data_IF_825825573680
#
_entry.id   IF_825825573680
#
_cell.length_a   1.000
_cell.length_b   1.000
_cell.length_c   1.000
_cell.angle_alpha   90.00
_cell.angle_beta   90.00
_cell.angle_gamma   90.00
#
_symmetry.space_group_name_H-M   'P 1'
#
loop_
_entity.id
_entity.type
_entity.pdbx_description
1 polymer ?
#
# COMPACT_ATOMS: atom_id res chain seq x y z
N UNK A 1 11.43 -14.38 -20.37
CA UNK A 1 10.32 -14.80 -20.56
C UNK A 1 8.86 -14.40 -20.14
N UNK A 2 8.00 -14.94 -20.74
CA UNK A 2 6.24 -13.81 -21.09
C UNK A 2 5.46 -14.78 -20.21
N UNK A 3 5.07 -14.58 -19.36
CA UNK A 3 3.72 -14.96 -18.72
C UNK A 3 2.75 -15.57 -19.27
N UNK A 4 1.33 -16.31 -19.41
CA UNK A 4 0.09 -16.16 -19.71
C UNK A 4 -0.56 -15.14 -18.93
N UNK A 5 -1.37 -14.34 -19.26
CA UNK A 5 -2.56 -13.31 -18.34
C UNK A 5 -3.33 -13.74 -18.25
N UNK A 6 -4.24 -14.31 -16.86
CA UNK A 6 -5.97 -15.01 -16.78
C UNK A 6 -6.53 -13.85 -17.50
N UNK A 7 -8.00 -13.68 -17.46
CA UNK A 7 -8.91 -13.07 -18.09
C UNK A 7 -9.09 -12.22 -17.58
N UNK A 8 -9.42 -10.91 -17.35
CA UNK A 8 -10.11 -10.08 -16.79
C UNK A 8 -11.50 -10.45 -16.05
N UNK A 9 -11.59 -10.65 -14.60
CA UNK A 9 -12.85 -11.00 -14.54
C UNK A 9 -13.37 -10.25 -13.16
N UNK A 10 -14.39 -9.97 -12.84
CA UNK A 10 -15.30 -9.92 -11.76
C UNK A 10 -16.17 -10.70 -11.35
N UNK A 11 -16.53 -11.20 -9.46
CA UNK A 11 -16.73 -11.91 -9.26
C UNK A 11 -17.98 -10.95 -8.27
N UNK A 12 -19.29 -11.30 -8.48
CA UNK A 12 -20.43 -11.10 -7.94
C UNK A 12 -21.41 -12.40 -7.43
N UNK A 13 -21.26 -12.33 -6.02
CA UNK A 13 -22.43 -12.96 -5.16
C UNK A 13 -21.87 -14.59 -5.98
N UNK A 14 -20.73 -14.98 -5.91
CA UNK A 14 -20.09 -16.21 -6.26
C UNK A 14 -20.36 -16.59 -7.84
N UNK A 15 -20.65 -15.40 -8.44
CA UNK A 15 -21.17 -15.85 -10.18
C UNK A 15 -20.15 -15.34 -10.89
N UNK A 16 -18.56 -15.24 -11.21
CA UNK A 16 -17.71 -14.62 -12.41
C UNK A 16 -18.20 -13.91 -13.41
N UNK A 17 -18.00 -13.20 -14.00
CA UNK A 17 -18.55 -12.57 -15.19
C UNK A 17 -17.26 -11.82 -15.70
N UNK A 18 -17.07 -11.62 -17.08
CA UNK A 18 -16.70 -10.95 -18.15
C UNK A 18 -17.17 -9.49 -17.73
N UNK A 19 -16.11 -8.32 -17.20
CA UNK A 19 -16.48 -6.63 -17.25
C UNK A 19 -16.53 -6.67 -18.74
N UNK A 20 -17.33 -5.86 -19.24
CA UNK A 20 -17.45 -5.12 -20.57
C UNK A 20 -17.49 -3.94 -20.81
N UNK A 21 -17.17 -2.76 -19.91
CA UNK A 21 -16.68 -1.51 -20.41
C UNK A 21 -15.71 -1.26 -20.29
N UNK A 22 -15.24 -0.90 -21.66
CA UNK A 22 -13.95 -0.48 -21.84
C UNK A 22 -13.35 0.78 -21.52
N UNK A 23 -12.29 0.75 -21.03
CA UNK A 23 -11.83 1.95 -20.26
C UNK A 23 -10.83 2.57 -21.37
N UNK A 24 -10.59 4.07 -21.26
CA UNK A 24 -9.67 4.87 -21.94
C UNK A 24 -8.52 4.83 -21.54
N UNK A 25 -8.01 3.45 -21.24
CA UNK A 25 -6.42 3.32 -20.56
C UNK A 25 -6.23 1.64 -21.56
N UNK A 26 -4.80 1.35 -22.42
CA UNK A 26 -4.69 0.36 -23.04
C UNK A 26 -3.71 0.11 -21.23
N UNK A 27 -3.57 -1.37 -21.26
CA UNK A 27 -2.63 -1.63 -21.26
C UNK A 27 -1.36 -2.54 -21.59
N UNK A 28 0.08 -2.45 -20.81
CA UNK A 28 1.47 -2.80 -21.62
C UNK A 28 2.43 -3.48 -20.49
N UNK A 29 3.02 -3.79 -21.19
CA UNK A 29 4.24 -4.68 -20.46
C UNK A 29 5.22 -4.02 -20.65
N UNK A 30 5.02 -3.28 -19.17
CA UNK A 30 6.19 -2.71 -18.59
C UNK A 30 7.44 -3.05 -19.12
N UNK A 31 7.82 -4.01 -19.40
CA UNK A 31 9.47 -4.45 -19.91
C UNK A 31 9.94 -4.27 -21.17
N UNK A 32 8.52 -3.87 -22.56
CA UNK A 32 8.81 -3.76 -23.31
C UNK A 32 8.37 -2.51 -23.86
N UNK A 33 7.21 -1.92 -23.25
CA UNK A 33 6.06 -1.01 -23.79
C UNK A 33 5.13 -1.57 -24.67
N UNK A 34 4.90 -2.79 -25.05
CA UNK A 34 4.37 -3.55 -25.69
C UNK A 34 2.69 -3.47 -25.00
N UNK A 35 1.72 -3.02 -25.99
CA UNK A 35 0.31 -2.96 -25.74
C UNK A 35 -0.45 -4.47 -25.30
N UNK A 36 -0.72 -4.84 -24.46
CA UNK A 36 -1.56 -6.19 -23.85
C UNK A 36 -3.02 -6.28 -24.16
N UNK A 37 -3.50 -5.37 -23.88
CA UNK A 37 -5.04 -5.09 -24.46
C UNK A 37 -5.98 -3.51 -23.36
N UNK A 38 -6.50 -3.86 -22.93
CA UNK A 38 -7.96 -2.77 -23.09
C UNK A 38 -8.06 -3.07 -21.65
N UNK A 39 -7.90 -1.80 -20.29
CA UNK A 39 -8.26 -1.71 -19.27
C UNK A 39 -10.20 -2.25 -19.55
N UNK A 40 -10.23 -3.18 -18.65
CA UNK A 40 -12.15 -3.38 -18.60
C UNK A 40 -12.52 -2.64 -17.21
N UNK A 41 -14.13 -2.01 -17.15
CA UNK A 41 -14.78 -2.24 -15.97
C UNK A 41 -15.80 -2.82 -15.75
N UNK A 42 -16.11 -3.42 -15.23
CA UNK A 42 -17.22 -4.18 -14.32
C UNK A 42 -19.04 -3.09 -15.16
N UNK A 43 -19.91 -3.48 -15.96
CA UNK A 43 -20.68 -3.09 -16.08
C UNK A 43 -21.68 -2.49 -14.72
N UNK A 44 -22.17 -1.65 -14.90
CA UNK A 44 -22.30 -0.40 -13.79
C UNK A 44 -23.84 -1.63 -13.63
N UNK A 45 -24.61 -2.26 -13.79
CA UNK A 45 -25.26 -3.04 -13.26
C UNK A 45 -25.57 -4.42 -12.75
N UNK A 46 -23.74 -4.55 -12.92
CA UNK A 46 -23.15 -5.87 -11.83
C UNK A 46 -22.58 -5.30 -10.98
N UNK A 47 -22.32 -3.74 -11.07
CA UNK A 47 -21.72 -2.85 -9.97
C UNK A 47 -22.91 -2.31 -8.79
N UNK A 48 -24.53 -2.33 -9.41
CA UNK A 48 -25.39 -2.33 -8.86
C UNK A 48 -25.86 -3.56 -7.96
N UNK A 49 -25.84 -4.42 -8.58
CA UNK A 49 -25.93 -6.34 -8.07
C UNK A 49 -25.08 -6.30 -6.94
N UNK A 50 -23.31 -6.31 -7.04
CA UNK A 50 -22.47 -5.79 -6.13
C UNK A 50 -23.12 -4.85 -4.89
N UNK A 51 -23.74 -4.03 -5.07
CA UNK A 51 -23.87 -2.87 -3.58
C UNK A 51 -25.41 -3.51 -3.42
N UNK A 52 -26.30 -4.15 -3.72
CA UNK A 52 -27.20 -4.57 -3.36
C UNK A 52 -27.03 -6.17 -2.52
N UNK A 53 -26.00 -6.48 -3.18
CA UNK A 53 -25.80 -8.22 -2.45
C UNK A 53 -25.24 -7.57 -1.09
N UNK A 54 -24.43 -6.98 -1.17
CA UNK A 54 -23.73 -6.83 0.02
C UNK A 54 -24.04 -5.78 0.83
N UNK A 55 -25.12 -5.55 0.61
CA UNK A 55 -26.53 -5.08 1.65
C UNK A 55 -27.02 -5.35 2.43
N UNK A 56 -27.66 -6.81 2.02
CA UNK A 56 -28.50 -8.17 2.53
C UNK A 56 -27.22 -9.27 2.50
N UNK A 57 -25.98 -9.18 2.74
CA UNK A 57 -25.61 -10.11 2.94
C UNK A 57 -25.49 -10.54 4.47
N UNK A 58 -25.69 -11.73 5.01
CA UNK A 58 -25.70 -12.38 6.27
C UNK A 58 -24.68 -13.60 5.74
N UNK A 59 -23.53 -13.51 6.87
CA UNK A 59 -22.86 -15.12 7.08
C UNK A 59 -21.58 -14.61 8.21
N UNK A 60 -21.51 -15.43 8.71
CA UNK A 60 -20.29 -15.52 9.61
C UNK A 60 -19.27 -15.53 9.43
N UNK A 61 -18.27 -15.10 9.56
CA UNK A 61 -16.74 -15.25 9.23
C UNK A 61 -15.85 -15.50 10.59
N UNK A 62 -15.39 -16.53 10.17
CA UNK A 62 -14.72 -17.54 11.84
C UNK A 62 -13.69 -17.08 11.48
N UNK A 63 -12.29 -17.70 12.34
CA UNK A 63 -11.06 -17.98 12.54
C UNK A 63 -10.65 -19.28 11.15
N UNK A 64 -11.31 -20.27 11.29
CA UNK A 64 -11.51 -20.97 10.49
C UNK A 64 -11.34 -20.69 9.25
N UNK A 65 -12.59 -20.46 8.61
CA UNK A 65 -12.79 -19.70 7.34
C UNK A 65 -11.10 -18.92 6.87
N UNK A 66 -10.63 -18.00 7.55
CA UNK A 66 -9.80 -17.50 7.38
C UNK A 66 -8.26 -18.13 7.14
N UNK A 67 -8.28 -19.27 8.08
CA UNK A 67 -7.08 -19.59 7.79
C UNK A 67 -7.48 -20.87 6.76
N UNK A 68 -8.80 -20.86 6.56
CA UNK A 68 -8.51 -21.79 5.17
C UNK A 68 -8.75 -21.37 3.19
N UNK A 69 -8.72 -19.93 3.74
CA UNK A 69 -8.65 -18.96 2.59
C UNK A 69 -7.31 -18.90 3.05
N UNK A 70 -6.14 -18.54 3.73
CA UNK A 70 -4.41 -18.64 3.77
C UNK A 70 -4.15 -19.92 3.46
N UNK A 71 -4.68 -21.14 3.47
CA UNK A 71 -4.11 -22.24 3.41
C UNK A 71 -4.14 -22.23 1.40
N UNK A 72 -5.55 -21.87 1.45
CA UNK A 72 -5.69 -22.39 -0.40
C UNK A 72 -5.26 -21.28 -1.28
N UNK A 73 -4.44 -20.48 -0.83
CA UNK A 73 -3.56 -19.37 -1.23
C UNK A 73 -1.92 -19.73 -1.24
N UNK A 74 -2.11 -20.82 -0.56
CA UNK A 74 -0.63 -21.22 -0.73
C UNK A 74 -0.02 -21.89 -1.78
N UNK A 75 -0.80 -22.35 -2.38
CA UNK A 75 -0.37 -22.96 -3.73
C UNK A 75 -0.40 -22.22 -4.91
N UNK A 76 -1.33 -20.75 -4.68
CA UNK A 76 -1.05 -19.44 -5.65
C UNK A 76 -0.12 -18.84 -5.70
N UNK A 77 0.39 -18.76 -4.47
CA UNK A 77 1.70 -17.19 -4.16
C UNK A 77 2.32 -17.38 -5.27
N UNK A 78 2.92 -18.44 -6.03
CA UNK A 78 3.88 -17.90 -7.38
C UNK A 78 3.09 -17.41 -8.28
N UNK A 79 2.19 -18.11 -8.63
CA UNK A 79 1.60 -17.41 -9.49
C UNK A 79 0.77 -15.88 -9.65
N UNK A 80 0.58 -15.19 -8.90
CA UNK A 80 0.68 -13.80 -7.69
C UNK A 80 1.53 -13.45 -7.90
N UNK A 81 2.68 -13.96 -7.12
CA UNK A 81 4.36 -13.04 -7.88
C UNK A 81 4.11 -12.62 -8.86
N UNK A 82 4.08 -13.51 -9.95
CA UNK A 82 4.59 -13.77 -10.77
C UNK A 82 2.99 -12.84 -11.97
N UNK A 83 2.37 -12.41 -11.68
CA UNK A 83 1.09 -11.56 -12.24
C UNK A 83 1.33 -9.86 -11.69
N UNK A 84 1.87 -9.86 -10.75
CA UNK A 84 2.06 -8.63 -9.63
C UNK A 84 3.61 -8.33 -10.65
N UNK A 85 4.91 -9.21 -10.67
CA UNK A 85 6.08 -8.73 -11.91
C UNK A 85 5.61 -8.43 -13.15
N UNK A 86 4.98 -9.15 -13.41
CA UNK A 86 4.87 -8.78 -14.90
C UNK A 86 3.85 -7.81 -15.10
N UNK A 87 3.31 -7.45 -14.67
CA UNK A 87 2.65 -6.64 -14.57
C UNK A 87 2.58 -4.63 -14.16
N UNK A 88 3.44 -4.83 -12.54
CA UNK A 88 4.23 -3.97 -12.36
C UNK A 88 5.06 -3.56 -12.70
N UNK A 89 5.90 -4.24 -13.38
CA UNK A 89 7.66 -4.08 -14.03
C UNK A 89 8.23 -4.43 -12.56
N UNK A 90 7.51 -4.62 -11.38
CA UNK A 90 8.55 -4.48 -10.15
C UNK A 90 9.48 -6.39 -10.72
N UNK A 91 10.46 -7.02 -10.28
CA UNK A 91 11.31 -7.95 -10.11
C UNK A 91 10.57 -9.05 -9.14
N UNK A 92 10.50 -9.92 -9.85
CA UNK A 92 10.11 -11.19 -9.40
C UNK A 92 10.42 -11.85 -7.84
N UNK A 93 11.59 -11.69 -7.48
CA UNK A 93 12.10 -12.00 -6.06
C UNK A 93 11.38 -10.98 -5.37
N UNK A 94 11.23 -9.77 -5.31
CA UNK A 94 10.55 -8.60 -4.46
C UNK A 94 8.89 -8.92 -4.75
N UNK A 95 8.92 -9.45 -5.59
CA UNK A 95 6.79 -9.70 -5.75
C UNK A 95 7.05 -10.98 -4.39
N UNK A 96 7.66 -11.98 -4.97
CA UNK A 96 7.70 -13.23 -3.82
C UNK A 96 7.93 -12.96 -2.55
N UNK A 97 8.85 -11.96 -2.00
CA UNK A 97 8.59 -11.69 -0.58
C UNK A 97 7.65 -10.87 -0.04
N UNK A 98 7.12 -10.05 -1.20
CA UNK A 98 5.72 -9.19 -0.79
C UNK A 98 4.20 -10.23 -0.55
N UNK A 99 4.20 -12.03 -1.21
CA UNK A 99 3.05 -13.08 -1.09
C UNK A 99 3.19 -12.92 0.47
N UNK A 100 4.25 -12.58 1.37
CA UNK A 100 3.90 -13.07 2.88
C UNK A 100 3.17 -12.28 3.18
N UNK A 101 2.41 -10.89 3.08
CA UNK A 101 1.55 -10.30 3.54
C UNK A 101 -0.04 -11.12 2.91
N UNK A 102 0.05 -11.61 1.48
CA UNK A 102 -1.14 -12.32 1.00
C UNK A 102 -1.71 -13.18 2.16
N UNK A 103 -0.78 -14.22 2.18
CA UNK A 103 -1.38 -15.75 3.46
C UNK A 103 -1.50 -14.73 5.07
N UNK A 104 -0.30 -13.87 5.23
CA UNK A 104 -0.18 -13.63 6.28
C UNK A 104 -1.41 -12.55 6.73
N UNK A 105 -1.89 -11.68 5.89
CA UNK A 105 -3.06 -11.22 6.42
C UNK A 105 -4.48 -11.82 7.02
N UNK A 106 -4.61 -12.90 6.47
CA UNK A 106 -6.21 -14.03 6.56
C UNK A 106 -5.21 -14.49 8.10
N UNK A 107 -4.41 -15.00 8.29
CA UNK A 107 -3.44 -15.92 9.25
C UNK A 107 -4.04 -15.12 10.48
N UNK A 108 -3.38 -13.93 10.63
CA UNK A 108 -3.23 -12.72 11.61
C UNK A 108 -4.94 -12.30 11.94
N UNK A 109 -5.62 -11.93 11.17
CA UNK A 109 -6.80 -11.62 10.90
C UNK A 109 -7.37 -12.81 11.65
N UNK A 110 -7.11 -14.03 11.26
CA UNK A 110 -8.08 -15.22 12.13
C UNK A 110 -7.18 -15.37 13.86
N UNK A 111 -5.46 -15.20 14.00
CA UNK A 111 -5.47 -14.80 15.18
C UNK A 111 -6.15 -13.58 15.87
N UNK A 112 -6.55 -12.51 15.49
CA UNK A 112 -7.23 -11.38 16.05
C UNK A 112 -8.29 -11.75 16.53
N UNK A 113 -9.26 -13.05 15.70
CA UNK A 113 -10.65 -13.05 16.33
C UNK A 113 -10.64 -14.34 17.31
N UNK A 114 -9.57 -15.15 17.40
CA UNK A 114 -9.03 -16.01 18.33
C UNK A 114 -8.96 -14.96 19.73
N UNK A 115 -8.15 -14.05 19.50
CA UNK A 115 -7.96 -13.33 20.61
C UNK A 115 -8.84 -12.03 21.79
N UNK A 116 -9.64 -12.65 20.71
CA UNK A 116 -11.44 -11.59 21.01
C UNK A 116 -10.57 -10.21 20.93
N UNK A 117 -10.49 -10.10 19.88
CA UNK A 117 -10.41 -8.67 19.35
C UNK A 117 -11.93 -8.20 19.06
N UNK A 118 -13.15 -8.52 18.92
CA UNK A 118 -14.41 -8.18 19.26
C UNK A 118 -15.21 -7.78 20.28
N UNK A 119 -14.43 -7.97 21.16
CA UNK A 119 -15.41 -8.27 22.63
C UNK A 119 -13.79 -7.64 23.77
N UNK A 120 -14.51 -6.95 24.60
CA UNK A 120 -13.33 -6.76 25.76
C UNK A 120 -14.71 -6.48 27.30
N UNK A 121 -14.78 -7.10 28.10
CA UNK A 121 -15.28 -7.46 29.51
C UNK A 121 -14.45 -6.15 30.23
N UNK A 122 -15.32 -5.32 30.81
CA UNK A 122 -14.51 -4.43 31.76
C UNK A 122 -15.23 -4.24 33.44
N UNK A 123 -14.72 -4.69 34.34
CA UNK A 123 -15.74 -4.66 35.49
C UNK A 123 -16.93 -4.86 35.50
N UNK A 124 -17.82 -5.97 34.55
CA UNK A 124 -19.37 -6.10 34.54
C UNK A 124 -20.12 -5.03 33.26
N UNK A 125 -19.34 -4.34 32.44
CA UNK A 125 -19.55 -4.13 31.23
C UNK A 125 -18.71 -4.53 30.11
N UNK A 126 -19.84 -4.88 29.20
CA UNK A 126 -19.18 -5.47 27.94
C UNK A 126 -19.36 -4.27 27.18
N UNK A 127 -18.10 -4.76 25.84
CA UNK A 127 -17.94 -3.86 25.05
C UNK A 127 -17.77 -4.67 23.37
N UNK A 128 -19.01 -4.77 22.86
CA UNK A 128 -18.66 -5.59 21.55
C UNK A 128 -18.76 -4.66 20.47
N UNK A 129 -17.69 -5.25 19.75
CA UNK A 129 -17.17 -4.61 18.24
C UNK A 129 -18.16 -5.27 16.83
N UNK A 130 -18.81 -4.16 16.35
CA UNK A 130 -19.69 -4.71 15.56
C UNK A 130 -19.01 -4.56 14.32
N UNK A 131 -19.48 -5.58 13.26
CA UNK A 131 -19.53 -5.16 11.81
C UNK A 131 -20.06 -3.64 11.40
N UNK A 132 -19.44 -2.67 10.54
CA UNK A 132 -19.90 -1.37 9.90
C UNK A 132 -21.28 -1.54 8.72
N UNK A 133 -20.81 -2.64 8.39
CA UNK A 133 -21.67 -3.02 7.44
C UNK A 133 -20.62 -2.82 5.88
N UNK A 134 -21.32 -3.22 4.44
CA UNK A 134 -20.65 -2.91 3.23
C UNK A 134 -19.19 -2.37 3.56
N UNK A 135 -18.54 -2.83 3.21
CA UNK A 135 -17.07 -2.36 3.65
C UNK A 135 -16.15 -2.09 1.96
N UNK A 136 -16.46 -0.96 1.55
CA UNK A 136 -15.04 -0.84 0.06
C UNK A 136 -13.67 -0.87 0.67
N UNK A 137 -13.00 -1.88 -0.19
CA UNK A 137 -11.67 -2.21 -0.44
C UNK A 137 -10.88 -1.22 -1.51
N UNK A 138 -10.55 -0.35 -1.53
CA UNK A 138 -9.66 0.39 -2.82
C UNK A 138 -8.31 0.17 -2.43
N UNK A 139 -7.63 -0.42 -3.71
CA UNK A 139 -5.77 -1.04 -3.62
C UNK A 139 -5.31 -0.70 -4.71
N UNK A 140 -3.92 -0.22 -4.94
CA UNK A 140 -3.21 0.33 -5.50
C UNK A 140 -2.59 -0.68 -6.73
N UNK A 141 -1.87 0.02 -7.73
CA UNK A 141 -1.31 -0.94 -8.52
C UNK A 141 0.27 -1.80 -8.44
N UNK A 142 1.26 -1.00 -7.28
CA UNK A 142 2.04 -1.29 -6.83
C UNK A 142 2.41 -2.73 -6.07
N UNK A 143 1.37 -2.65 -5.42
CA UNK A 143 1.24 -4.10 -4.48
C UNK A 143 -0.21 -4.46 -4.58
N UNK A 144 -0.52 -5.21 -5.60
CA UNK A 144 -2.19 -5.08 -5.81
C UNK A 144 -2.89 -6.43 -5.04
N UNK A 145 -2.34 -7.40 -4.73
CA UNK A 145 -2.34 -8.57 -3.92
C UNK A 145 -2.25 -8.49 -2.78
N UNK A 146 -1.24 -7.86 -2.22
CA UNK A 146 -0.90 -7.84 -1.01
C UNK A 146 -1.90 -7.16 -0.08
N UNK A 147 -1.96 -5.95 -0.88
CA UNK A 147 -2.80 -4.78 -0.35
C UNK A 147 -4.22 -4.99 -0.40
N UNK A 148 -4.66 -5.97 -1.52
CA UNK A 148 -5.90 -6.07 -1.30
C UNK A 148 -6.13 -7.37 -0.16
N UNK A 149 -5.09 -8.44 -0.04
CA UNK A 149 -5.16 -9.24 0.92
C UNK A 149 -5.48 -8.44 2.45
N UNK A 150 -4.57 -7.67 2.93
CA UNK A 150 -4.53 -7.09 3.92
C UNK A 150 -6.03 -6.37 4.46
N UNK A 151 -6.50 -5.69 3.37
CA UNK A 151 -7.87 -4.81 3.59
C UNK A 151 -9.07 -5.93 3.49
N UNK A 152 -9.13 -6.93 2.56
CA UNK A 152 -9.97 -7.64 2.97
C UNK A 152 -9.99 -8.51 4.02
N UNK A 153 -8.89 -9.43 4.78
CA UNK A 153 -8.75 -10.07 5.51
C UNK A 153 -9.60 -9.38 6.78
N UNK A 154 -9.15 -8.21 7.08
CA UNK A 154 -9.50 -7.62 8.09
C UNK A 154 -11.00 -7.04 8.16
N UNK A 155 -11.29 -6.74 6.83
CA UNK A 155 -13.00 -6.03 6.60
C UNK A 155 -14.02 -7.26 6.85
N UNK A 156 -13.50 -8.81 6.65
CA UNK A 156 -14.04 -9.52 6.91
C UNK A 156 -13.76 -10.44 7.98
N UNK A 157 -12.57 -10.16 8.72
CA UNK A 157 -12.51 -10.33 10.66
C UNK A 157 -13.37 -9.53 11.02
N UNK A 158 -13.61 -8.12 10.37
CA UNK A 158 -14.71 -7.37 11.00
C UNK A 158 -16.41 -7.66 11.14
N UNK A 159 -16.58 -8.88 10.88
CA UNK A 159 -17.93 -9.14 10.17
C UNK A 159 -18.34 -8.48 8.67
N UNK A 160 -18.13 -7.35 7.91
CA UNK A 160 -17.90 -6.59 7.24
C UNK A 160 -18.17 -7.68 5.71
N UNK A 161 -19.60 -7.66 5.26
CA UNK A 161 -19.54 -7.72 3.87
C UNK A 161 -18.59 -7.25 2.81
N UNK A 162 -17.47 -7.91 1.62
CA UNK A 162 -16.72 -6.52 1.31
C UNK A 162 -16.79 -6.71 -0.48
N UNK A 163 -16.61 -5.45 -1.24
CA UNK A 163 -16.76 -5.32 -2.32
C UNK A 163 -14.99 -4.38 -2.61
N UNK A 164 -14.16 -5.35 -2.89
CA UNK A 164 -12.89 -5.18 -3.25
C UNK A 164 -12.90 -4.53 -4.93
N UNK A 165 -12.07 -3.35 -5.10
CA UNK A 165 -12.01 -2.73 -6.35
C UNK A 165 -10.43 -2.19 -6.25
N UNK A 166 -10.13 -3.01 -7.49
CA UNK A 166 -8.80 -2.89 -7.84
C UNK A 166 -8.45 -2.05 -8.97
N UNK A 167 -7.00 -1.58 -9.12
CA UNK A 167 -6.43 -0.93 -9.87
C UNK A 167 -6.77 -1.38 -11.35
N UNK A 168 -6.89 -0.24 -12.22
CA UNK A 168 -7.50 -0.88 -13.66
C UNK A 168 -5.93 -1.16 -14.46
N UNK A 169 -4.60 -1.00 -14.03
CA UNK A 169 -3.52 -1.28 -14.23
C UNK A 169 -3.29 -2.89 -14.27
N UNK A 170 -3.50 -3.28 -12.85
CA UNK A 170 -2.99 -4.57 -12.63
C UNK A 170 -4.25 -4.95 -12.52
N UNK A 171 -5.31 -5.43 -13.25
CA UNK A 171 -6.53 -6.73 -12.29
C UNK A 171 -5.99 -7.96 -12.77
N UNK A 172 -5.20 -8.37 -12.28
CA UNK A 172 -4.85 -10.28 -12.87
C UNK A 172 -4.90 -11.18 -11.06
N UNK A 173 -3.73 -10.39 -10.67
CA UNK A 173 -3.48 -11.26 -9.52
C UNK A 173 -4.92 -11.11 -8.69
N UNK A 174 -5.41 -10.02 -8.48
CA UNK A 174 -6.84 -9.84 -7.83
C UNK A 174 -8.13 -11.06 -7.72
N UNK A 175 -7.60 -11.92 -9.43
CA UNK A 175 -8.88 -12.60 -9.73
C UNK A 175 -8.61 -14.04 -9.24
N UNK A 176 -7.21 -14.33 -9.04
CA UNK A 176 -6.69 -15.50 -8.26
C UNK A 176 -6.88 -15.55 -6.48
N UNK A 177 -6.58 -14.42 -5.82
CA UNK A 177 -6.90 -13.81 -4.99
C UNK A 177 -8.41 -14.36 -4.65
N UNK A 178 -9.46 -13.50 -5.14
CA UNK A 178 -10.62 -13.39 -5.54
C UNK A 178 -11.46 -15.14 -5.56
N UNK A 179 -10.88 -15.70 -6.06
CA UNK A 179 -10.79 -17.14 -6.04
C UNK A 179 -11.01 -18.18 -5.20
N UNK A 180 -9.86 -17.69 -4.02
CA UNK A 180 -9.54 -18.24 -3.21
C UNK A 180 -10.15 -18.07 -1.98
N UNK A 181 -10.49 -16.71 -1.70
CA UNK A 181 -11.66 -16.22 -0.98
C UNK A 181 -12.86 -16.64 -1.50
N UNK A 182 -13.36 -16.74 -2.52
CA UNK A 182 -14.91 -17.00 -2.84
C UNK A 182 -15.00 -18.64 -2.60
N UNK A 183 -14.08 -19.60 -2.62
CA UNK A 183 -14.12 -20.71 -2.18
C UNK A 183 -14.85 -21.28 -0.88
N UNK A 184 -14.65 -20.29 -0.11
CA UNK A 184 -15.20 -19.76 1.58
C UNK A 184 -15.60 -18.89 2.06
N UNK A 185 -15.51 -18.33 1.34
CA UNK A 185 -16.91 -17.18 2.68
C UNK A 185 -18.10 -17.35 1.89
N UNK A 186 -19.40 -17.15 2.90
CA UNK A 186 -20.57 -17.19 2.71
C UNK A 186 -20.91 -16.43 1.88
N UNK A 187 -21.92 -16.58 0.84
CA UNK A 187 -22.19 -15.59 -0.35
C UNK A 187 -22.47 -14.17 -0.20
N UNK A 188 -22.65 -13.57 -0.80
CA UNK A 188 -22.38 -12.09 -0.74
C UNK A 188 -21.32 -11.55 0.31
N UNK A 189 -20.43 -12.34 1.09
CA UNK A 189 -19.32 -11.81 1.84
C UNK A 189 -18.35 -11.04 0.84
N UNK A 190 -18.29 -11.48 -0.19
CA UNK A 190 -17.09 -10.94 -0.71
C UNK A 190 -17.73 -10.63 -2.38
N UNK A 191 -17.24 -9.46 -2.85
CA UNK A 191 -17.24 -9.33 -4.32
C UNK A 191 -15.79 -8.72 -4.97
N UNK A 192 -15.84 -8.77 -6.20
CA UNK A 192 -14.85 -8.25 -6.76
C UNK A 192 -14.80 -7.63 -8.33
N UNK A 193 -14.73 -5.89 -8.01
CA UNK A 193 -14.97 -4.96 -9.17
C UNK A 193 -14.15 -4.40 -9.74
N UNK A 194 -13.96 -4.51 -11.15
CA UNK A 194 -12.91 -4.15 -12.25
C UNK A 194 -13.69 -2.47 -12.15
N UNK A 195 -12.34 -1.44 -12.79
CA UNK A 195 -12.73 -0.64 -13.15
C UNK A 195 -12.01 0.22 -12.96
N UNK A 196 -12.24 1.98 -13.48
CA UNK A 196 -11.39 3.05 -12.94
C UNK A 196 -11.54 4.17 -12.06
N UNK A 197 -11.93 5.22 -12.15
CA UNK A 197 -12.24 6.13 -11.69
C UNK A 197 -13.96 6.67 -11.39
N UNK A 198 -13.86 6.37 -12.39
CA UNK A 198 -15.84 6.56 -12.11
C UNK A 198 -16.44 5.15 -11.63
N UNK A 199 -15.97 3.89 -11.58
CA UNK A 199 -16.43 3.03 -10.87
C UNK A 199 -16.17 3.17 -9.65
N UNK A 200 -14.53 3.44 -8.66
CA UNK A 200 -14.53 4.32 -7.82
C UNK A 200 -15.90 5.08 -7.16
N UNK A 201 -15.61 6.32 -8.00
CA UNK A 201 -16.90 7.52 -7.33
C UNK A 201 -18.07 6.89 -7.20
N UNK A 202 -18.61 5.92 -8.38
CA UNK A 202 -19.80 5.29 -7.94
C UNK A 202 -20.30 5.06 -6.86
N UNK A 203 -19.03 3.74 -6.46
CA UNK A 203 -19.10 2.68 -5.32
C UNK A 203 -18.74 3.65 -3.82
N UNK A 204 -17.61 4.71 -3.69
CA UNK A 204 -17.93 5.37 -3.06
C UNK A 204 -18.86 6.24 -2.50
N UNK A 205 -20.12 6.85 -3.95
CA UNK A 205 -20.76 7.91 -3.39
C UNK A 205 -22.10 7.19 -2.70
N UNK A 206 -22.00 5.74 -3.31
CA UNK A 206 -23.96 4.66 -2.06
C UNK A 206 -23.50 4.63 -0.94
N UNK A 207 -24.78 5.29 -0.41
CA UNK A 207 -25.14 4.55 0.89
C UNK A 207 -24.90 3.88 1.67
N UNK A 208 -25.36 2.52 0.85
CA UNK A 208 -25.14 1.22 1.27
C UNK A 208 -23.37 0.57 1.87
N UNK A 209 -22.53 1.44 1.19
CA UNK A 209 -21.23 1.59 2.01
C UNK A 209 -21.14 2.58 2.99
N UNK A 210 -20.27 1.41 4.23
CA UNK A 210 -20.54 1.89 5.58
C UNK A 210 -19.41 2.00 5.89
N UNK A 211 -18.01 1.87 5.24
CA UNK A 211 -16.69 2.23 5.70
C UNK A 211 -15.96 1.76 4.18
N UNK A 212 -14.84 2.77 4.59
CA UNK A 212 -13.88 2.96 3.28
C UNK A 212 -12.46 2.37 3.74
N UNK A 213 -11.82 1.59 3.09
CA UNK A 213 -10.23 1.90 2.80
C UNK A 213 -9.31 1.57 1.92
N UNK A 214 -8.89 3.05 1.66
CA UNK A 214 -8.40 3.31 0.35
C UNK A 214 -6.60 3.46 0.70
N UNK A 215 -5.72 2.57 -0.28
CA UNK A 215 -4.46 2.85 -0.52
C UNK A 215 -4.39 3.13 -1.90
N UNK A 216 -3.42 4.45 -1.54
CA UNK A 216 -2.93 4.85 -3.42
C UNK A 216 -3.25 6.43 -3.44
N UNK A 217 -2.70 7.57 -4.28
CA UNK A 217 -2.30 8.44 -4.46
C UNK A 217 -3.46 9.80 -3.67
N UNK A 218 -2.41 10.77 -3.33
CA UNK A 218 -3.07 11.90 -2.92
C UNK A 218 -4.57 12.47 -3.26
N UNK A 219 -4.32 12.76 -4.89
CA UNK A 219 -5.66 12.97 -5.48
C UNK A 219 -6.90 11.99 -5.24
N UNK A 220 -6.63 11.26 -5.38
CA UNK A 220 -7.79 9.94 -5.10
C UNK A 220 -8.11 10.07 -3.42
N UNK A 221 -7.27 9.91 -2.55
CA UNK A 221 -7.69 10.20 -0.85
C UNK A 221 -8.29 11.60 -1.02
N UNK A 222 -8.29 12.51 -1.35
CA UNK A 222 -9.04 13.53 -1.37
C UNK A 222 -10.43 13.20 -1.55
N UNK A 223 -10.33 13.15 -3.09
CA UNK A 223 -11.98 12.52 -3.85
C UNK A 223 -12.53 12.02 -3.10
N UNK A 224 -12.17 10.79 -1.82
CA UNK A 224 -12.66 10.02 -1.41
C UNK A 224 -12.94 10.40 -0.24
N UNK A 225 -12.39 11.16 0.59
CA UNK A 225 -12.89 11.99 1.81
C UNK A 225 -14.13 13.06 1.57
N UNK A 226 -13.66 13.73 0.54
CA UNK A 226 -14.64 14.29 -0.11
C UNK A 226 -16.45 13.98 -0.65
N UNK A 227 -15.93 12.91 -1.30
CA UNK A 227 -17.87 11.82 -1.13
C UNK A 227 -18.01 11.41 0.47
N UNK A 228 -17.05 10.94 1.06
CA UNK A 228 -17.76 10.32 2.49
C UNK A 228 -18.40 11.28 3.36
N UNK A 229 -17.74 12.64 3.28
CA UNK A 229 -17.84 13.40 4.37
C UNK A 229 -19.73 13.99 4.69
N UNK A 230 -20.54 13.39 3.26
CA UNK A 230 -21.76 13.74 3.57
C UNK A 230 -22.52 12.64 4.15
N UNK A 231 -22.16 11.66 3.95
CA UNK A 231 -22.54 10.63 4.61
C UNK A 231 -21.63 10.16 5.91
N UNK A 232 -20.95 11.02 6.67
CA UNK A 232 -20.43 10.72 7.76
C UNK A 232 -19.35 9.60 7.70
N UNK A 233 -19.59 8.98 6.77
CA UNK A 233 -18.94 7.56 6.67
C UNK A 233 -17.00 7.68 7.33
N UNK A 234 -16.85 6.88 7.45
CA UNK A 234 -15.11 6.48 8.26
C UNK A 234 -14.93 6.24 6.90
N UNK A 235 -13.58 6.54 6.65
CA UNK A 235 -12.64 6.64 5.68
C UNK A 235 -11.20 6.40 6.67
N UNK A 236 -10.22 4.86 6.09
CA UNK A 236 -8.89 4.85 6.37
C UNK A 236 -8.30 4.92 4.96
N UNK A 237 -7.11 5.89 4.86
CA UNK A 237 -6.32 6.33 4.06
C UNK A 237 -5.14 6.05 4.00
N UNK A 238 -4.55 5.27 3.75
CA UNK A 238 -2.98 5.23 3.11
C UNK A 238 -2.55 6.08 1.93
N UNK A 239 -1.70 7.07 2.00
CA UNK A 239 -1.10 7.87 0.61
C UNK A 239 -0.19 7.77 0.75
N UNK A 240 -0.03 8.63 -0.26
CA UNK A 240 1.82 8.92 -0.63
C UNK A 240 2.79 9.03 0.58
N UNK A 241 3.88 9.35 0.27
CA UNK A 241 4.98 10.09 1.04
C UNK A 241 6.15 10.74 0.50
N UNK A 242 6.65 11.74 1.30
CA UNK A 242 7.96 12.00 0.79
C UNK A 242 9.29 12.01 1.57
N UNK A 243 9.45 10.80 1.57
CA UNK A 243 9.70 10.25 3.27
C UNK A 243 11.70 10.62 3.27
N UNK A 244 12.12 11.25 4.19
CA UNK A 244 13.48 11.59 4.59
C UNK A 244 14.22 10.60 4.87
N UNK A 245 15.29 10.53 4.65
CA UNK A 245 16.27 9.71 5.21
C UNK A 245 17.18 11.00 5.30
N UNK A 246 17.47 11.19 6.85
CA UNK A 246 18.92 11.71 7.37
C UNK A 246 19.69 10.59 7.54
N UNK A 247 20.81 11.48 6.91
CA UNK A 247 22.16 10.92 7.49
C UNK A 247 22.72 11.90 8.79
N UNK A 248 23.22 11.02 9.98
CA UNK A 248 24.32 11.96 10.70
C UNK A 248 25.32 11.86 10.67
N UNK A 249 26.28 12.49 11.14
CA UNK A 249 27.66 13.29 10.93
C UNK A 249 28.36 12.11 10.83
N UNK A 250 28.09 11.03 12.19
CA UNK A 250 29.19 9.73 12.57
C UNK A 250 28.58 8.71 11.57
N UNK A 251 27.00 8.86 11.11
CA UNK A 251 26.82 7.84 10.00
C UNK A 251 27.92 7.02 9.35
N UNK A 252 28.14 5.57 9.50
CA UNK A 252 28.84 4.34 8.54
C UNK A 252 28.32 4.92 6.61
N UNK A 253 29.29 5.47 6.05
CA UNK A 253 29.21 5.76 4.94
C UNK A 253 28.76 4.28 3.58
N UNK A 254 28.83 3.55 4.17
CA UNK A 254 28.59 1.71 3.61
C UNK A 254 26.99 2.05 3.88
N UNK A 255 26.72 2.00 5.00
CA UNK A 255 25.34 1.97 5.43
C UNK A 255 24.34 2.88 4.89
N UNK A 256 24.34 3.94 4.69
CA UNK A 256 24.03 5.08 4.42
C UNK A 256 23.73 4.89 3.05
N UNK A 257 24.79 4.85 1.97
CA UNK A 257 24.57 4.57 0.98
C UNK A 257 23.69 3.38 0.53
N UNK A 258 23.91 2.03 1.51
CA UNK A 258 23.31 1.08 1.25
C UNK A 258 21.97 1.56 1.00
N UNK A 259 21.03 2.12 2.34
CA UNK A 259 19.62 2.45 2.81
C UNK A 259 19.55 3.67 1.37
N UNK A 260 20.12 4.27 1.08
CA UNK A 260 19.54 5.37 0.59
C UNK A 260 19.21 4.94 -1.02
N UNK A 261 20.08 3.80 -1.31
CA UNK A 261 20.30 2.94 -3.00
C UNK A 261 18.73 2.11 -3.17
N UNK A 262 18.72 1.08 -1.81
CA UNK A 262 17.60 0.54 -1.64
C UNK A 262 16.59 1.17 -1.49
N UNK A 263 15.99 2.07 -0.98
CA UNK A 263 14.79 2.99 -0.31
C UNK A 263 14.53 3.43 -1.74
N UNK A 264 15.29 3.82 -2.65
CA UNK A 264 15.68 4.68 -4.01
C UNK A 264 15.24 3.48 -5.15
N UNK A 265 15.43 2.39 -4.95
CA UNK A 265 14.96 1.04 -5.93
C UNK A 265 14.19 0.05 -5.67
N UNK A 266 13.66 -0.21 -4.39
CA UNK A 266 12.47 -1.08 -3.44
C UNK A 266 11.13 -1.20 -4.83
N UNK A 267 10.90 -1.80 -4.89
CA UNK A 267 9.52 -1.80 -6.01
C UNK A 267 9.71 -0.78 -7.09
N UNK A 268 11.22 -0.72 -7.58
CA UNK A 268 11.43 0.00 -8.62
C UNK A 268 11.37 1.69 -8.58
N UNK A 269 11.40 2.05 -6.81
CA UNK A 269 10.70 3.86 -6.61
C UNK A 269 9.26 3.99 -6.56
N UNK A 270 8.55 2.80 -7.22
CA UNK A 270 7.09 3.01 -7.31
C UNK A 270 6.54 2.38 -5.49
N UNK A 271 7.05 2.99 -4.48
CA UNK A 271 6.80 2.48 -3.54
C UNK A 271 6.21 3.85 -2.36
N UNK A 272 4.90 3.66 -1.39
CA UNK A 272 4.54 5.21 -0.54
C UNK A 272 5.46 5.11 0.06
N UNK A 273 6.78 4.45 0.88
CA UNK A 273 7.66 4.63 1.83
C UNK A 273 9.42 4.80 0.99
N UNK A 274 9.03 4.87 -0.23
CA UNK A 274 10.62 5.17 -1.27
C UNK A 274 10.79 6.11 -0.78
N UNK A 275 12.82 6.31 -0.89
CA UNK A 275 13.11 8.18 -0.63
C UNK A 275 12.59 8.72 -1.11
N UNK A 276 12.40 9.78 -0.94
CA UNK A 276 11.86 10.71 -1.98
C UNK A 276 13.19 12.38 -1.41
N UNK A 277 13.15 12.44 -0.20
CA UNK A 277 14.78 13.30 0.08
C UNK A 277 15.90 12.57 1.05
N UNK A 278 17.04 12.73 0.15
CA UNK A 278 18.30 12.26 0.97
C UNK A 278 18.86 13.12 1.53
N UNK A 279 18.88 13.85 3.09
CA UNK A 279 19.35 14.52 4.02
C UNK A 279 20.46 14.68 4.20
N UNK A 280 21.45 14.89 4.55
CA UNK A 280 23.00 14.87 4.70
C UNK A 280 24.10 15.92 4.76
N UNK A 281 24.73 15.76 5.69
CA UNK A 281 25.69 16.49 6.17
C UNK A 281 26.20 17.69 4.97
N UNK A 282 26.14 18.82 4.87
CA UNK A 282 26.94 19.55 3.37
C UNK A 282 28.14 19.33 3.25
N UNK A 283 29.51 18.82 4.36
CA UNK A 283 30.24 18.63 4.40
C UNK A 283 30.75 17.16 3.59
N UNK A 284 29.80 16.28 3.81
CA UNK A 284 29.44 14.92 2.92
C UNK A 284 28.76 14.58 2.34
N UNK A 285 28.00 15.58 1.78
CA UNK A 285 27.38 15.60 0.57
C UNK A 285 28.14 14.53 -1.05
N UNK A 286 29.21 15.05 -1.19
CA UNK A 286 29.90 14.75 -2.25
C UNK A 286 30.17 13.11 -2.47
N UNK A 287 30.91 12.78 -0.79
CA UNK A 287 31.22 11.30 -0.83
C UNK A 287 29.87 10.45 -0.51
N UNK A 288 29.14 10.68 -0.28
CA UNK A 288 27.27 10.09 0.05
C UNK A 288 26.88 9.95 -1.42
N UNK A 289 26.59 10.89 -2.62
CA UNK A 289 26.67 10.58 -3.77
C UNK A 289 27.06 10.01 -4.00
N UNK A 290 28.29 9.98 -4.43
CA UNK A 290 28.88 9.08 -5.28
C UNK A 290 29.35 7.37 -4.41
N UNK A 291 28.60 7.84 -3.32
CA UNK A 291 28.83 6.65 -2.53
C UNK A 291 27.74 5.46 -3.58
N UNK A 292 26.42 5.92 -3.06
CA UNK A 292 24.86 6.19 -3.61
C UNK A 292 25.20 5.62 -5.10
N UNK A 293 25.83 6.63 -6.21
CA UNK A 293 25.89 6.52 -7.08
C UNK A 293 26.55 4.67 -7.59
N UNK A 294 27.89 4.51 -7.22
CA UNK A 294 28.47 3.23 -7.23
C UNK A 294 27.18 1.94 -6.91
N UNK A 295 26.72 2.35 -6.00
CA UNK A 295 25.65 0.98 -5.84
C UNK A 295 25.19 0.80 -6.64
N UNK A 296 23.88 2.09 -7.01
CA UNK A 296 23.16 2.09 -7.91
C UNK A 296 23.69 1.39 -9.65
N UNK A 297 24.86 1.98 -9.84
CA UNK A 297 25.65 1.71 -11.15
C UNK A 297 26.20 0.12 -11.35
N UNK A 298 26.21 -0.74 -9.94
CA UNK A 298 26.58 -2.11 -9.56
C UNK A 298 24.58 -2.57 -10.20
N UNK A 299 23.44 -2.22 -10.00
CA UNK A 299 22.39 -2.92 -9.71
C UNK A 299 21.76 -3.74 -11.53
N UNK A 300 21.57 -5.00 -11.51
CA UNK A 300 21.37 -5.89 -12.51
C UNK A 300 20.11 -5.41 -12.90
N UNK A 301 20.06 -4.43 -13.99
CA UNK A 301 18.39 -4.03 -14.74
C UNK A 301 18.41 -4.69 -15.74
N UNK A 302 16.17 -5.20 -15.55
CA UNK A 302 16.09 -6.25 -16.50
C UNK A 302 14.84 -6.47 -16.59
N UNK A 303 14.65 -6.98 -17.56
CA UNK A 303 12.91 -8.41 -17.11
C UNK A 303 12.13 -8.10 -15.52
N UNK A 304 11.30 -8.24 -15.73
CA UNK A 304 10.58 -8.21 -14.00
C UNK A 304 10.66 -9.79 -13.45
N UNK A 305 10.44 -10.57 -14.67
CA UNK A 305 10.78 -12.27 -14.78
C UNK A 305 11.85 -12.56 -14.40
N UNK A 306 12.89 -11.88 -14.83
CA UNK A 306 14.02 -13.05 -14.51
C UNK A 306 14.41 -12.59 -13.40
N UNK A 307 14.86 -13.97 -12.80
CA UNK A 307 15.37 -13.91 -11.32
C UNK A 307 16.81 -13.54 -11.14
N UNK A 308 17.66 -13.26 -12.25
CA UNK A 308 18.55 -12.11 -11.54
C UNK A 308 18.73 -10.64 -11.96
N UNK A 309 17.37 -10.17 -11.85
CA UNK A 309 16.87 -8.55 -12.12
C UNK A 309 16.64 -8.02 -10.61
N UNK A 310 17.57 -7.14 -10.32
CA UNK A 310 17.69 -6.35 -9.56
C UNK A 310 16.86 -5.16 -9.58
N UNK A 311 16.82 -4.78 -10.20
CA UNK A 311 15.53 -3.34 -11.13
C UNK A 311 15.00 -3.18 -12.29
N UNK A 312 13.67 -2.85 -11.95
CA UNK A 312 12.67 -3.36 -13.37
C UNK A 312 12.26 -2.18 -13.73
N UNK A 313 11.46 -2.35 -14.73
CA UNK A 313 10.83 -1.07 -15.46
C UNK A 313 9.70 -0.25 -14.78
N UNK A 314 9.29 0.86 -14.79
CA UNK A 314 7.89 1.09 -14.40
C UNK A 314 6.90 0.72 -15.15
N UNK A 315 5.83 0.47 -14.38
CA UNK A 315 4.60 0.08 -14.21
C UNK A 315 3.84 0.31 -16.16
N UNK A 316 3.79 1.48 -16.57
CA UNK A 316 3.46 2.20 -17.76
C UNK A 316 3.86 3.14 -18.07
N UNK A 317 4.37 3.73 -19.79
CA UNK A 317 4.88 4.67 -20.43
C UNK A 317 4.04 5.74 -20.00
N UNK A 318 2.60 5.77 -19.21
CA UNK A 318 2.35 7.02 -19.12
C UNK A 318 2.75 7.61 -16.97
N UNK A 319 3.01 6.77 -16.64
CA UNK A 319 3.80 6.81 -15.41
C UNK A 319 5.47 7.28 -15.92
N UNK A 320 6.03 6.85 -16.74
CA UNK A 320 7.03 7.05 -17.28
C UNK A 320 7.49 8.54 -17.93
N UNK A 321 5.86 9.27 -18.47
CA UNK A 321 6.32 10.70 -18.91
C UNK A 321 6.34 11.31 -17.50
N UNK A 322 5.46 10.89 -16.59
CA UNK A 322 4.87 11.46 -15.43
C UNK A 322 6.17 12.25 -14.59
N UNK A 323 7.18 10.28 -14.23
CA UNK A 323 8.65 10.58 -13.79
C UNK A 323 9.60 11.40 -14.56
N UNK A 324 9.94 11.18 -15.78
CA UNK A 324 10.41 11.85 -16.29
C UNK A 324 10.27 13.32 -16.37
N UNK A 325 9.38 14.05 -16.55
CA UNK A 325 8.85 15.23 -15.95
C UNK A 325 9.16 15.88 -15.12
N UNK A 326 9.39 15.15 -13.59
CA UNK A 326 9.88 15.74 -12.24
C UNK A 326 11.55 15.89 -12.16
N UNK A 327 12.44 14.95 -13.49
CA UNK A 327 13.65 15.30 -13.88
C UNK A 327 14.76 16.64 -13.35
N UNK A 328 14.24 17.76 -13.80
CA UNK A 328 14.19 19.29 -14.05
C UNK A 328 15.64 18.94 -15.00
N UNK A 329 16.30 20.23 -14.83
CA UNK A 329 17.71 20.00 -15.29
C UNK A 329 19.23 19.70 -14.38
N UNK A 330 18.94 19.87 -13.05
CA UNK A 330 20.39 19.53 -12.08
C UNK A 330 19.72 17.94 -11.90
N UNK A 331 19.78 16.96 -12.05
CA UNK A 331 20.52 15.89 -11.51
C UNK A 331 21.29 15.05 -12.35
N UNK A 332 21.55 13.83 -11.26
CA UNK A 332 22.47 12.35 -11.86
C UNK A 332 21.61 11.58 -11.67
N UNK A 333 21.91 10.86 -12.87
CA UNK A 333 21.01 9.31 -12.94
C UNK A 333 22.37 8.66 -13.11
N UNK A 334 21.80 7.53 -12.62
CA UNK A 334 23.29 5.66 -12.32
C UNK A 334 22.37 4.72 -13.35
N UNK A 335 22.68 3.64 -12.90
CA UNK A 335 22.44 2.53 -13.74
C UNK A 335 23.19 2.41 -15.16
N UNK A 336 23.87 3.02 -15.62
CA UNK A 336 24.05 3.02 -17.22
C UNK A 336 23.17 3.17 -18.29
N UNK A 337 23.31 2.53 -19.56
CA UNK A 337 22.53 2.27 -20.11
C UNK A 337 20.99 2.13 -20.28
N UNK A 338 20.30 2.21 -19.80
CA UNK A 338 18.62 1.58 -19.62
C UNK A 338 18.10 1.26 -21.05
N UNK A 339 17.80 0.02 -20.97
CA UNK A 339 17.10 -1.07 -21.98
C UNK A 339 15.85 -0.22 -22.88
N UNK A 340 15.21 -0.52 -23.81
CA UNK A 340 13.95 -0.14 -24.34
C UNK A 340 12.51 -0.12 -23.28
N UNK A 341 11.88 0.30 -23.76
CA UNK A 341 10.83 0.26 -23.09
C UNK A 341 10.38 1.09 -21.35
N UNK A 342 10.07 0.63 -20.39
CA UNK A 342 9.63 1.53 -19.40
C UNK A 342 10.34 1.35 -18.32
N UNK A 343 11.66 1.88 -18.83
CA UNK A 343 12.60 2.26 -18.03
C UNK A 343 13.09 3.52 -17.58
N UNK A 344 13.26 3.88 -16.20
CA UNK A 344 13.95 5.54 -15.84
C UNK A 344 15.10 4.85 -15.22
N UNK A 345 16.34 5.62 -15.24
CA UNK A 345 17.65 5.10 -14.47
C UNK A 345 17.06 5.73 -13.08
N UNK A 346 17.49 4.95 -12.07
CA UNK A 346 18.05 5.95 -10.80
C UNK A 346 18.63 7.29 -10.66
N UNK A 347 17.69 8.44 -10.36
CA UNK A 347 18.14 9.75 -10.34
C UNK A 347 18.13 10.42 -8.82
N UNK A 348 19.34 10.87 -8.65
CA UNK A 348 19.48 12.21 -7.39
C UNK A 348 19.40 13.20 -8.10
N UNK A 349 18.31 14.05 -7.69
CA UNK A 349 18.58 15.26 -7.89
C UNK A 349 19.02 16.66 -6.93
N UNK A 350 19.83 17.39 -7.61
CA UNK A 350 20.30 18.98 -6.77
C UNK A 350 19.39 19.39 -5.92
N UNK A 351 18.19 19.56 -6.27
CA UNK A 351 17.37 20.54 -5.47
C UNK A 351 16.30 19.57 -4.69
N UNK A 352 16.09 20.26 -3.64
CA UNK A 352 14.75 19.26 -2.47
C UNK A 352 13.31 19.23 -3.40
N UNK A 353 12.50 18.01 -3.16
CA UNK A 353 11.46 17.48 -3.79
C UNK A 353 10.52 17.83 -2.97
N UNK A 354 9.11 18.63 -3.10
CA UNK A 354 7.97 19.14 -1.87
C UNK A 354 7.11 18.16 -2.23
N UNK A 355 7.04 17.13 -3.24
CA UNK A 355 5.81 16.54 -3.43
C UNK A 355 6.58 14.85 -4.00
N UNK A 356 5.62 13.55 -3.95
CA UNK A 356 6.27 12.45 -4.22
C UNK A 356 6.07 12.34 -5.88
N UNK A 357 7.20 11.95 -6.29
CA UNK A 357 7.39 11.26 -7.75
C UNK A 357 6.57 10.04 -8.45
N UNK A 358 6.82 9.09 -7.09
CA UNK A 358 6.34 7.77 -7.34
C UNK A 358 7.22 6.87 -8.20
N UNK A 359 8.89 6.79 -8.58
CA UNK A 359 9.79 6.71 -9.40
C UNK A 359 10.57 6.62 -8.65
N UNK A 360 12.02 6.07 -9.27
CA UNK A 360 13.23 5.96 -8.86
C UNK A 360 13.78 7.43 -8.65
N UNK A 361 13.47 8.06 -8.00
CA UNK A 361 13.82 9.60 -7.62
C UNK A 361 14.10 10.29 -6.56
N UNK A 362 15.08 11.25 -6.27
CA UNK A 362 15.16 11.60 -4.49
C UNK A 362 15.29 13.06 -4.98
N UNK A 363 15.14 14.19 -4.21
CA UNK A 363 16.04 14.88 -3.71
C UNK A 363 17.54 14.66 -2.94
N UNK A 364 18.62 15.64 -2.91
CA UNK A 364 19.68 15.64 -2.18
C UNK A 364 19.72 16.88 -1.18
N UNK A 365 19.54 16.86 0.02
CA UNK A 365 19.41 18.66 0.77
C UNK A 365 20.51 18.12 1.79
N UNK A 366 21.11 19.56 1.88
CA UNK A 366 22.27 19.17 2.67
C UNK A 366 22.24 20.41 3.70
N UNK A 367 22.55 19.81 4.64
CA UNK A 367 22.38 20.68 6.29
C UNK A 367 23.72 20.66 7.09
N UNK A 368 23.66 21.60 7.86
CA UNK A 368 24.98 21.96 8.78
C UNK A 368 24.58 21.96 10.30
N UNK A 369 23.75 22.01 10.73
CA UNK A 369 23.14 21.24 12.18
C UNK A 369 22.31 19.85 11.94
N UNK A 370 21.98 18.92 13.21
CA UNK A 370 20.88 17.76 13.16
C UNK A 370 19.59 18.58 13.75
N UNK A 371 19.75 19.63 13.84
CA UNK A 371 18.74 20.62 14.10
C UNK A 371 17.61 21.10 13.08
N UNK A 372 18.80 21.62 11.96
CA UNK A 372 18.04 21.89 10.60
C UNK A 372 17.58 20.51 9.92
N UNK A 373 18.80 19.26 9.68
CA UNK A 373 18.18 18.33 9.33
C UNK A 373 16.62 17.38 9.92
N UNK A 374 16.27 17.94 11.31
CA UNK A 374 14.66 17.33 11.92
C UNK A 374 13.64 18.83 11.04
N UNK A 375 14.49 19.89 11.01
CA UNK A 375 13.87 20.57 10.07
C UNK A 375 13.61 20.92 8.96
N UNK A 376 14.35 20.13 8.12
CA UNK A 376 14.39 19.66 6.47
C UNK A 376 13.36 18.72 7.31
N UNK A 377 13.63 17.27 7.71
CA UNK A 377 12.94 15.92 7.62
C UNK A 377 11.25 16.08 7.91
N UNK A 378 10.71 18.18 8.98
CA UNK A 378 9.45 17.57 8.68
C UNK A 378 9.00 19.09 7.69
N UNK A 379 9.65 19.65 6.64
CA UNK A 379 9.37 20.81 6.21
C UNK A 379 8.40 20.65 4.95
N UNK A 380 8.05 19.18 4.55
CA UNK A 380 6.99 18.90 3.62
C UNK A 380 5.82 17.92 4.40
N UNK A 381 4.14 18.57 3.80
CA UNK A 381 3.28 18.04 4.84
C UNK A 381 2.62 16.47 4.30
N UNK A 382 3.76 15.29 4.32
CA UNK A 382 3.89 14.16 4.39
C UNK A 382 3.96 13.83 5.47
N UNK A 383 3.58 12.80 6.14
CA UNK A 383 4.31 11.82 7.41
C UNK A 383 3.68 10.03 7.62
N UNK A 384 4.38 9.76 6.24
CA UNK A 384 3.72 8.37 6.30
C UNK A 384 5.45 7.66 6.95
N UNK A 385 6.97 7.78 6.27
CA UNK A 385 7.61 7.03 6.53
C UNK A 385 8.97 7.98 6.67
N UNK A 386 10.01 7.47 8.01
CA UNK A 386 11.19 8.13 7.95
C UNK A 386 12.26 7.54 7.82
N UNK A 387 13.39 7.76 8.08
CA UNK A 387 14.24 7.54 8.36
C UNK A 387 15.78 7.79 8.66
N UNK A 388 16.33 7.62 9.76
CA UNK A 388 17.78 7.87 9.82
C UNK A 388 19.09 6.63 9.95
N UNK A 389 19.76 7.27 9.66
CA UNK A 389 21.26 6.20 9.92
C UNK A 389 22.49 7.72 10.57
N UNK A 390 23.00 6.58 11.60
CA UNK A 390 24.12 7.36 12.87
C UNK A 390 24.33 5.65 13.00
N UNK A 391 26.17 5.85 13.16
CA UNK A 391 26.86 5.21 14.10
C UNK A 391 25.81 5.03 16.08
N UNK A 392 26.37 5.96 16.21
CA UNK A 392 25.62 6.12 17.64
C UNK A 392 23.92 6.10 17.44
N UNK A 393 23.64 5.08 18.33
CA UNK A 393 22.23 4.30 17.56
C UNK A 393 21.13 5.06 18.91
N UNK A 394 21.92 5.72 19.85
CA UNK A 394 20.67 6.25 20.96
C UNK A 394 20.76 8.22 20.31
N UNK A 395 21.64 8.37 19.77
CA UNK A 395 21.52 9.50 18.87
C UNK A 395 20.57 9.79 17.57
N UNK A 396 20.68 8.31 17.16
CA UNK A 396 19.87 8.38 15.66
C UNK A 396 18.94 7.85 16.19
N UNK A 397 18.07 7.12 17.33
CA UNK A 397 16.86 7.23 17.99
C UNK A 397 16.00 8.42 18.38
N UNK A 398 17.16 9.30 19.24
CA UNK A 398 16.55 10.93 19.40
C UNK A 398 16.37 11.51 18.34
N UNK A 399 17.13 11.59 17.05
CA UNK A 399 16.98 12.29 16.08
C UNK A 399 15.65 11.51 15.48
N UNK A 400 15.17 10.58 15.27
CA UNK A 400 14.31 9.75 14.97
C UNK A 400 12.98 9.62 15.24
N UNK A 401 12.81 10.19 16.63
CA UNK A 401 11.63 10.81 17.91
C UNK A 401 11.27 12.12 17.38
N UNK A 402 11.90 12.94 16.68
CA UNK A 402 11.99 14.55 16.02
C UNK A 402 11.06 14.32 14.94
N UNK A 403 11.24 13.45 14.19
CA UNK A 403 10.85 12.94 12.78
C UNK A 403 9.18 12.97 13.01
N UNK A 404 8.29 13.93 12.01
CA UNK A 404 6.80 14.00 12.02
C UNK A 404 6.76 12.70 10.81
N UNK A 405 6.56 11.48 10.93
CA UNK A 405 6.58 10.71 10.29
C UNK A 405 5.65 9.15 11.44
N UNK A 406 4.94 8.42 10.47
CA UNK A 406 4.11 7.24 11.30
C UNK A 406 4.80 6.10 11.46
N UNK A 407 6.10 5.81 10.94
CA UNK A 407 6.89 4.80 11.54
C UNK A 407 8.36 5.79 10.90
N UNK A 408 9.63 5.45 11.43
CA UNK A 408 10.83 6.16 11.56
C UNK A 408 11.64 4.47 11.81
N UNK A 409 12.52 4.48 10.73
CA UNK A 409 13.56 3.36 11.12
C UNK A 409 14.85 3.67 11.31
N UNK A 410 16.01 3.21 12.50
CA UNK A 410 17.18 3.63 12.20
C UNK A 410 17.67 2.60 11.99
N UNK A 411 19.11 3.01 11.00
CA UNK A 411 20.12 2.29 10.17
C UNK A 411 19.53 0.86 9.74
N UNK A 412 18.05 1.02 9.16
CA UNK A 412 17.08 0.05 8.38
C UNK A 412 16.27 0.89 7.11
N UNK A 413 16.18 0.33 5.64
CA UNK A 413 15.87 0.46 4.91
C UNK A 413 14.52 -1.06 4.41
N UNK A 414 14.13 -1.49 5.12
CA UNK A 414 13.62 -2.89 4.88
C UNK A 414 12.06 -2.72 4.57
N UNK A 415 11.63 -3.11 3.52
CA UNK A 415 10.27 -3.12 2.50
C UNK A 415 8.78 -3.47 4.32
N UNK A 416 9.54 -4.20 5.19
CA UNK A 416 8.48 -4.64 5.98
C UNK A 416 8.72 -3.30 7.01
N UNK A 417 7.45 -3.38 8.20
CA UNK A 417 7.34 -2.54 9.34
C UNK A 417 8.01 -3.20 10.35
N UNK A 418 8.81 -2.41 11.60
CA UNK A 418 9.13 -2.93 12.43
C UNK A 418 8.86 -3.72 13.62
N UNK A 419 7.34 -4.36 13.52
CA UNK A 419 7.31 -4.98 14.05
C UNK A 419 5.54 -5.30 13.21
N UNK A 420 5.30 -7.06 13.09
CA UNK A 420 4.31 -7.30 12.01
C UNK A 420 2.96 -6.26 13.41
N UNK A 421 2.96 -6.43 14.37
CA UNK A 421 1.70 -6.43 15.42
C UNK A 421 1.87 -4.38 15.98
N UNK A 422 2.59 -3.83 14.93
CA UNK A 422 2.14 -2.36 15.38
C UNK A 422 1.87 -1.86 14.65
N UNK A 423 1.20 -0.57 14.66
CA UNK A 423 0.16 0.30 14.02
C UNK A 423 1.47 0.79 12.50
N UNK A 424 0.52 0.96 11.67
CA UNK A 424 0.91 1.45 10.69
C UNK A 424 0.84 2.84 10.29
N UNK A 425 0.99 3.82 10.54
CA UNK A 425 0.17 4.95 10.93
C UNK A 425 0.47 6.30 9.58
N UNK A 426 -0.45 6.83 9.04
CA UNK A 426 -0.32 7.66 8.39
C UNK A 426 -0.89 9.00 8.49
N UNK A 427 0.59 9.94 8.53
CA UNK A 427 -0.37 11.47 9.20
C UNK A 427 -0.24 11.97 8.12
N UNK A 428 -0.56 13.71 8.33
CA UNK A 428 -0.87 14.95 7.40
C UNK A 428 -1.72 14.37 6.24
N UNK A 429 -0.82 15.03 5.04
CA UNK A 429 -1.39 14.65 3.34
C UNK A 429 -0.86 12.84 3.49
N UNK A 430 -0.25 11.94 4.27
CA UNK A 430 -0.24 10.56 3.86
C UNK A 430 -1.29 9.79 4.45
N UNK A 431 -2.48 10.36 5.12
CA UNK A 431 -3.35 9.49 5.39
C UNK A 431 -4.35 10.12 6.42
N UNK A 432 -5.27 9.27 6.42
CA UNK A 432 -6.42 9.31 7.82
C UNK A 432 -6.55 7.71 8.51
N UNK A 433 -6.24 7.79 9.82
CA UNK A 433 -6.71 6.49 10.27
C UNK A 433 -4.97 6.05 10.70
N UNK A 434 -4.96 4.81 10.92
CA UNK A 434 -4.19 3.94 11.32
C UNK A 434 -4.20 2.40 10.32
N UNK A 435 -3.38 1.89 9.54
CA UNK A 435 -3.83 0.76 9.42
C UNK A 435 -2.70 0.17 9.95
N UNK A 436 -2.55 -1.54 10.64
CA UNK A 436 -2.24 -2.61 10.87
C UNK A 436 -2.80 -3.94 11.39
N UNK A 437 -2.44 -4.66 12.26
CA UNK A 437 -3.12 -6.06 12.28
C UNK A 437 -4.47 -5.89 12.96
N UNK A 438 -4.03 -4.90 14.31
CA UNK A 438 -6.10 -4.58 14.95
C UNK A 438 -6.05 -3.26 15.09
N UNK A 439 -5.77 -2.39 14.21
CA UNK A 439 -6.02 -0.87 13.55
C UNK A 439 -7.00 -1.35 12.36
N UNK A 440 -6.29 -2.16 11.48
CA UNK A 440 -7.48 -2.18 10.47
C UNK A 440 -8.69 -3.07 10.72
N UNK A 441 -8.84 -3.99 11.17
CA UNK A 441 -9.74 -4.87 11.71
C UNK A 441 -10.94 -3.83 12.83
N UNK A 442 -10.53 -2.98 13.61
CA UNK A 442 -11.18 -2.21 14.43
C UNK A 442 -11.48 -0.97 13.82
N UNK A 443 -10.91 -0.70 12.60
CA UNK A 443 -11.63 0.56 11.33
C UNK A 443 -13.01 -0.07 11.45
N UNK A 444 -13.27 -1.01 10.60
CA UNK A 444 -14.19 -1.95 10.26
C UNK A 444 -15.20 -1.90 11.34
N UNK A 445 -15.21 -1.64 12.59
CA UNK A 445 -15.74 -2.17 13.52
C UNK A 445 -16.69 -0.81 14.52
N UNK A 446 -17.94 -0.70 14.52
CA UNK A 446 -18.52 -0.03 15.99
C UNK A 446 -18.28 -0.48 16.92
N UNK A 447 -18.12 0.28 18.13
CA UNK A 447 -18.07 0.11 19.65
C UNK A 447 -19.35 -0.31 20.30
N UNK A 448 -20.06 -1.01 20.49
CA UNK A 448 -21.34 -1.29 21.65
C UNK A 448 -20.79 -1.33 22.97
N UNK A 449 -21.35 -0.53 23.51
CA UNK A 449 -21.38 -0.52 25.43
C UNK A 449 -22.53 -1.29 26.34
N UNK A 450 -22.54 -2.34 26.54
CA UNK A 450 -23.56 -2.69 27.16
C UNK A 450 -23.13 -3.00 28.96
N UNK A 451 -24.02 -2.78 29.56
CA UNK A 451 -23.90 -2.90 30.96
C UNK A 451 -25.39 -2.65 31.71
N UNK A 452 -25.19 -3.24 33.21
CA UNK A 452 -26.43 -2.47 34.30
C UNK A 452 -26.10 -1.49 34.61
N UNK A 453 -26.65 -0.29 34.90
CA UNK A 453 -26.22 1.03 35.12
C UNK A 453 -25.73 0.48 36.60
N UNK A 454 -25.05 1.12 37.06
CA UNK A 454 -24.23 1.04 38.62
C UNK A 454 -23.92 2.38 39.36
N UNK A 455 -23.41 2.49 40.47
CA UNK A 455 -22.97 3.26 41.33
C UNK A 455 -22.14 4.73 40.79
N UNK A 456 -22.38 4.95 39.47
CA UNK A 456 -22.59 6.54 38.73
C UNK A 456 -23.93 7.03 38.77
N UNK A 457 -24.92 6.80 38.77
CA UNK A 457 -26.33 7.11 38.01
C UNK A 457 -26.49 8.30 39.30
N UNK A 458 -26.33 9.72 38.49
CA UNK A 458 -26.77 10.40 39.22
C UNK A 458 -28.27 10.70 39.93
N UNK A 459 -29.28 9.83 39.69
CA UNK A 459 -30.64 9.47 39.72
C UNK A 459 -30.94 8.43 40.83
N UNK A 460 -30.64 8.21 41.18
CA UNK A 460 -31.13 6.73 42.37
C UNK A 460 -32.24 6.89 42.68
N UNK A 461 -33.65 5.96 42.02
CA UNK A 461 -34.81 6.12 42.54
C UNK A 461 -34.77 5.16 43.44
#
# INVERSE_FOLDING_TARGET
MSIELPPIADLIDHTWGTPTVELALALEDPATGTALGRAMATAPERVERALAVADRAEGEITAEILDAIAESLESRLDRIAELDAATTGVPVTQTRLLTAIVTGSFRLAAGQIRAGVRRADRDGVQVHRLPLGPALCLVPWNAPAPMAAHKVASALAAGCPVILKVSELTPYSAVVLAEAIAEHVPAGMFQLVQGGPATGSQLVSDSRIKAVSFTGGLGGGRSIAAASAPLFRPCQLELGGNNPLVVLPDADLDTAARMAAELLTTLNGQWCRALGRLIVPARRRVELVEAVGKRLDALRVGPPLDPDTEFGPLIHSRHVHTVRGALGRDHRSFGGAMPSGNYVPPTLLADDLTDEVFGPVAGVVAYETVEQAVALANAVPYGLEGYVCGDDEDRALAVAQRIRAGEVKVNGSSAMSLHPMTPRPAWEWSGLGEEGTAETLRFFTGARVVGVEGRFALHTS
#
